data_IF_432029643426
#
_entry.id   IF_432029643426
#
_cell.length_a   1.000
_cell.length_b   1.000
_cell.length_c   1.000
_cell.angle_alpha   90.00
_cell.angle_beta   90.00
_cell.angle_gamma   90.00
#
_symmetry.space_group_name_H-M   'P 1'
#
loop_
_entity.id
_entity.type
_entity.pdbx_description
1 polymer ?
#
# COMPACT_ATOMS: atom_id res chain seq x y z
N UNK A 1 30.17 17.94 -8.76
CA UNK A 1 28.88 17.00 -9.35
C UNK A 1 28.15 16.74 -7.85
N UNK A 2 26.95 17.00 -8.00
CA UNK A 2 26.27 15.91 -6.78
C UNK A 2 26.24 14.65 -7.19
N UNK A 3 26.93 13.82 -5.66
CA UNK A 3 26.87 12.39 -6.30
C UNK A 3 26.01 12.01 -6.45
N UNK A 4 25.44 11.37 -7.42
CA UNK A 4 23.59 10.63 -7.49
C UNK A 4 23.68 9.31 -7.01
N UNK A 5 23.09 9.35 -5.91
CA UNK A 5 21.92 8.24 -5.06
C UNK A 5 21.25 7.33 -5.56
N UNK A 6 21.27 6.57 -5.68
CA UNK A 6 20.03 5.85 -6.43
C UNK A 6 19.36 5.22 -4.86
N UNK A 7 18.02 4.46 -5.20
CA UNK A 7 17.24 3.81 -4.67
C UNK A 7 15.95 3.67 -5.10
N UNK A 8 15.44 2.35 -4.53
CA UNK A 8 13.94 1.89 -5.21
C UNK A 8 13.11 2.11 -4.00
N UNK A 9 12.34 2.19 -4.96
CA UNK A 9 10.64 2.14 -4.38
C UNK A 9 10.14 0.80 -5.03
N UNK A 10 9.97 -0.13 -4.23
CA UNK A 10 9.10 -0.89 -4.43
C UNK A 10 7.58 -0.20 -4.30
N UNK A 11 6.68 -0.71 -5.24
CA UNK A 11 5.19 0.07 -5.07
C UNK A 11 4.34 -1.27 -5.57
N UNK A 12 2.95 -1.24 -4.46
CA UNK A 12 1.88 -2.34 -5.04
C UNK A 12 0.64 -1.55 -4.32
N UNK A 13 -0.25 -2.46 -4.51
CA UNK A 13 -2.03 -1.52 -4.04
C UNK A 13 -1.92 -1.43 -2.78
N UNK A 14 -1.56 -2.57 -1.78
CA UNK A 14 -1.22 -2.58 -0.78
C UNK A 14 -2.51 -3.30 0.17
N UNK A 15 -3.08 -3.17 1.48
CA UNK A 15 -4.23 -3.95 1.78
C UNK A 15 -4.31 -3.83 3.46
N UNK A 16 -5.58 -3.59 3.84
CA UNK A 16 -6.09 -3.75 5.30
C UNK A 16 -4.69 -4.52 6.44
N UNK A 17 -4.19 -3.57 7.26
CA UNK A 17 -3.67 -3.54 8.41
C UNK A 17 -3.96 -4.72 9.18
N UNK A 18 -5.40 -5.51 9.17
CA UNK A 18 -5.86 -6.11 9.89
C UNK A 18 -6.87 -6.45 9.23
N UNK A 19 -7.57 -8.48 9.52
CA UNK A 19 -8.67 -8.87 8.72
C UNK A 19 -10.15 -8.16 9.58
N UNK A 20 -10.25 -7.26 10.05
CA UNK A 20 -11.50 -6.70 10.97
C UNK A 20 -12.07 -6.01 9.72
N UNK A 21 -13.43 -5.75 10.15
CA UNK A 21 -14.56 -5.21 9.60
C UNK A 21 -13.95 -3.58 9.97
N UNK A 22 -13.82 -3.05 10.75
CA UNK A 22 -12.68 -1.77 10.79
C UNK A 22 -11.88 -1.30 9.75
N UNK A 23 -10.65 -2.24 10.00
CA UNK A 23 -9.26 -2.19 9.18
C UNK A 23 -9.56 -2.53 7.99
N UNK A 24 -10.65 -3.61 7.38
CA UNK A 24 -11.32 -3.45 5.92
C UNK A 24 -11.54 -2.20 5.85
N UNK A 25 -13.03 -1.63 6.30
CA UNK A 25 -13.79 -0.68 6.40
C UNK A 25 -12.73 1.07 5.85
N UNK A 26 -11.59 1.24 6.30
CA UNK A 26 -10.53 2.15 6.46
C UNK A 26 -9.91 1.95 4.97
N UNK A 27 -9.13 0.56 4.95
CA UNK A 27 -8.45 0.27 3.65
C UNK A 27 -9.62 0.37 2.09
N UNK A 28 -10.58 -0.21 2.56
CA UNK A 28 -11.65 0.44 1.42
C UNK A 28 -12.03 1.99 1.01
N UNK A 29 -12.22 2.34 2.32
CA UNK A 29 -12.45 3.47 1.73
C UNK A 29 -11.63 4.25 1.30
N UNK A 30 -10.39 4.46 1.42
CA UNK A 30 -9.28 4.75 0.71
C UNK A 30 -9.27 4.69 -0.69
N UNK A 31 -9.63 3.40 -0.88
CA UNK A 31 -9.20 2.68 -2.19
C UNK A 31 -10.46 3.46 -3.29
N UNK A 32 -11.35 3.44 -2.43
CA UNK A 32 -12.54 3.67 -3.30
C UNK A 32 -13.04 4.76 -3.31
N UNK A 33 -12.34 5.99 -2.66
CA UNK A 33 -12.39 7.53 -2.75
C UNK A 33 -11.68 8.01 -3.39
N UNK A 34 -10.87 7.04 -3.98
CA UNK A 34 -9.75 7.41 -5.01
C UNK A 34 -10.52 7.82 -6.95
N UNK A 35 -10.42 8.99 -7.39
CA UNK A 35 -11.00 9.34 -8.38
C UNK A 35 -10.46 8.41 -9.49
N UNK A 36 -9.15 7.99 -9.23
CA UNK A 36 -8.81 6.94 -10.50
C UNK A 36 -9.04 5.60 -10.73
N UNK A 37 -10.21 5.43 -9.36
CA UNK A 37 -10.78 3.74 -9.10
C UNK A 37 -12.02 4.21 -9.59
N UNK A 38 -12.69 5.26 -9.17
CA UNK A 38 -14.08 5.41 -9.02
C UNK A 38 -14.09 6.78 -9.76
N UNK A 39 -14.69 6.04 -11.25
CA UNK A 39 -15.15 7.51 -12.13
C UNK A 39 -16.29 7.76 -12.26
N UNK A 40 -16.92 8.28 -11.08
CA UNK A 40 -18.27 9.02 -10.39
C UNK A 40 -17.96 10.24 -9.73
N UNK A 41 -19.01 11.66 -10.05
CA UNK A 41 -18.49 12.61 -9.57
C UNK A 41 -18.82 12.45 -7.92
N UNK A 42 -17.78 13.14 -7.16
CA UNK A 42 -17.51 12.46 -5.98
C UNK A 42 -18.72 13.05 -4.32
N UNK A 43 -19.38 14.11 -4.94
CA UNK A 43 -20.47 14.75 -4.19
C UNK A 43 -21.82 13.48 -4.38
N UNK A 44 -21.77 12.61 -5.27
CA UNK A 44 -22.49 11.55 -5.92
C UNK A 44 -22.42 10.30 -5.00
N UNK A 45 -21.22 10.06 -5.48
CA UNK A 45 -20.28 8.85 -4.83
C UNK A 45 -20.50 8.91 -3.14
N UNK A 46 -19.88 9.54 -2.73
CA UNK A 46 -19.43 9.67 -1.17
C UNK A 46 -20.79 9.36 -0.28
N UNK A 47 -21.96 9.79 -0.66
CA UNK A 47 -22.99 9.26 0.55
C UNK A 47 -23.20 7.80 0.00
N UNK A 48 -23.07 7.13 -1.26
CA UNK A 48 -23.17 5.99 -1.41
C UNK A 48 -21.87 4.97 -0.89
N UNK A 49 -21.07 5.30 -1.21
CA UNK A 49 -19.46 4.64 -0.25
C UNK A 49 -19.84 4.80 0.97
N UNK A 50 -20.23 5.70 1.65
CA UNK A 50 -20.28 5.26 2.98
C UNK A 50 -21.55 5.18 3.71
N UNK A 51 -22.72 5.35 2.60
CA UNK A 51 -23.80 4.28 3.73
C UNK A 51 -24.25 3.81 3.16
N UNK A 52 -23.82 2.83 1.92
CA UNK A 52 -24.20 1.72 1.46
C UNK A 52 -23.16 0.89 1.26
N UNK A 53 -22.34 1.22 0.63
CA UNK A 53 -21.25 0.14 0.06
C UNK A 53 -19.70 -0.25 1.32
N UNK A 54 -19.61 1.12 2.09
CA UNK A 54 -18.05 0.29 3.24
C UNK A 54 -19.39 -0.51 4.07
N UNK A 55 -21.06 -0.34 4.88
CA UNK A 55 -21.17 -0.79 5.61
C UNK A 55 -21.76 -2.24 5.03
N UNK A 56 -21.73 -2.50 4.34
CA UNK A 56 -22.66 -4.01 3.56
C UNK A 56 -21.22 -4.69 3.58
N UNK A 57 -20.25 -4.09 2.86
CA UNK A 57 -18.96 -4.84 2.23
C UNK A 57 -18.19 -5.05 3.02
N UNK A 58 -17.81 -4.32 4.02
CA UNK A 58 -16.76 -4.40 4.60
C UNK A 58 -16.70 -5.47 5.74
N UNK A 59 -17.71 -6.35 6.39
CA UNK A 59 -18.17 -7.37 6.90
C UNK A 59 -17.56 -8.87 6.05
N UNK A 60 -18.39 -8.91 4.97
CA UNK A 60 -17.80 -9.50 4.56
C UNK A 60 -16.83 -10.03 3.43
N UNK A 61 -15.64 -8.46 3.19
CA UNK A 61 -14.39 -8.87 3.25
C UNK A 61 -13.75 -9.22 3.98
N UNK A 62 -13.90 -9.07 5.37
CA UNK A 62 -13.22 -9.02 6.28
C UNK A 62 -13.29 -10.27 6.23
N UNK A 63 -14.02 -11.86 6.30
CA UNK A 63 -14.26 -12.94 6.36
C UNK A 63 -13.12 -13.23 5.18
N UNK A 64 -12.84 -12.58 4.00
CA UNK A 64 -12.32 -13.21 2.88
C UNK A 64 -10.87 -13.08 3.16
N UNK A 65 -10.83 -11.78 3.83
CA UNK A 65 -9.10 -11.36 4.88
C UNK A 65 -8.63 -12.70 5.59
N UNK A 66 -9.29 -12.65 6.52
CA UNK A 66 -9.63 -13.66 7.99
C UNK A 66 -9.12 -15.22 7.38
N UNK A 67 -9.46 -15.76 6.01
CA UNK A 67 -9.79 -16.94 5.56
C UNK A 67 -8.08 -16.96 5.08
N UNK A 68 -7.19 -16.06 4.39
CA UNK A 68 -6.16 -16.00 3.86
C UNK A 68 -5.06 -15.73 4.76
N UNK A 69 -5.36 -15.12 6.56
CA UNK A 69 -4.46 -14.45 6.59
C UNK A 69 -3.37 -15.20 7.03
N UNK A 70 -1.95 -14.67 7.32
CA UNK A 70 -0.85 -15.01 7.74
C UNK A 70 -0.71 -14.94 9.15
N UNK A 71 0.22 -15.43 9.78
CA UNK A 71 0.46 -15.11 11.40
C UNK A 71 1.12 -13.57 11.34
N UNK A 72 2.28 -13.57 10.32
CA UNK A 72 2.84 -12.06 10.00
C UNK A 72 2.10 -10.70 9.27
N UNK A 73 0.90 -11.16 8.76
CA UNK A 73 -0.15 -10.46 8.59
C UNK A 73 -0.85 -10.75 6.98
N UNK A 74 -1.18 -9.97 6.39
CA UNK A 74 -1.88 -9.98 4.99
C UNK A 74 -0.77 -10.66 3.60
N UNK A 75 -0.64 -11.60 3.30
CA UNK A 75 -0.13 -12.18 2.34
C UNK A 75 0.80 -11.46 1.27
N UNK A 76 0.09 -10.54 0.38
CA UNK A 76 0.53 -9.48 -0.27
C UNK A 76 1.35 -8.50 0.82
N UNK A 77 1.55 -8.42 1.53
CA UNK A 77 2.51 -7.50 2.51
C UNK A 77 3.21 -8.32 2.89
N UNK A 78 3.01 -9.35 3.26
CA UNK A 78 4.35 -10.39 3.58
C UNK A 78 5.18 -10.91 2.77
N UNK A 79 4.90 -10.53 1.43
CA UNK A 79 5.69 -11.36 0.20
C UNK A 79 6.37 -9.76 -0.25
N UNK A 80 5.52 -8.86 -0.02
CA UNK A 80 6.35 -8.05 -0.97
C UNK A 80 7.41 -7.18 0.38
N UNK A 81 7.69 -7.34 1.57
CA UNK A 81 8.24 -7.34 2.60
C UNK A 81 9.51 -8.50 2.11
N UNK A 82 9.21 -9.39 2.16
CA UNK A 82 10.28 -10.58 1.66
C UNK A 82 11.08 -10.09 0.42
N UNK A 83 9.99 -10.02 -0.64
CA UNK A 83 10.94 -9.30 -1.93
C UNK A 83 11.87 -7.97 -1.64
N UNK A 84 11.07 -7.07 -0.81
CA UNK A 84 11.70 -5.87 -0.78
C UNK A 84 13.77 -5.88 0.15
N UNK A 85 13.49 -7.11 1.32
CA UNK A 85 14.40 -7.73 2.00
C UNK A 85 15.01 -8.53 1.20
N UNK A 86 15.18 -9.41 0.13
CA UNK A 86 16.01 -9.96 -0.97
C UNK A 86 15.99 -9.40 -1.86
N UNK A 87 15.91 -7.75 -2.66
CA UNK A 87 16.26 -7.21 -2.87
C UNK A 87 17.58 -6.08 -2.53
N UNK A 88 16.80 -5.65 -1.30
CA UNK A 88 18.31 -5.04 -0.82
C UNK A 88 19.05 -5.69 -0.47
N UNK A 89 18.97 -7.19 -0.09
CA UNK A 89 20.45 -7.81 -0.06
C UNK A 89 21.42 -8.21 -1.27
N UNK A 90 20.53 -8.04 -2.29
CA UNK A 90 21.58 -7.98 -3.48
C UNK A 90 22.01 -6.50 -3.80
N UNK A 91 21.48 -5.24 -3.33
CA UNK A 91 21.86 -4.04 -3.52
C UNK A 91 22.40 -3.56 -2.26
N UNK A 92 23.28 -3.62 -1.53
CA UNK A 92 23.61 -3.75 -0.37
C UNK A 92 23.93 -1.83 -0.04
N UNK A 93 24.30 -1.19 -1.31
CA UNK A 93 24.62 0.00 -1.70
C UNK A 93 23.47 1.27 -1.97
N UNK A 94 22.08 0.67 -2.21
CA UNK A 94 20.94 0.99 -2.49
C UNK A 94 19.87 1.32 -2.05
N UNK A 95 19.51 2.26 -1.40
CA UNK A 95 18.25 2.05 -0.02
C UNK A 95 17.23 1.31 -0.93
N UNK A 96 15.79 0.78 -0.30
CA UNK A 96 15.36 -0.37 -0.98
C UNK A 96 14.06 -0.24 -0.23
N UNK A 97 12.53 0.39 -0.63
CA UNK A 97 11.49 1.03 0.15
C UNK A 97 10.59 0.00 -0.66
N UNK A 98 9.28 -0.07 0.18
CA UNK A 98 8.21 -0.57 -0.14
C UNK A 98 7.16 0.57 0.48
N UNK A 99 6.06 0.70 -0.53
CA UNK A 99 4.67 1.75 -0.08
C UNK A 99 3.72 1.61 -1.42
N UNK A 100 2.98 1.38 -0.40
CA UNK A 100 1.25 0.88 -0.97
C UNK A 100 0.53 2.05 -1.40
N UNK A 101 -0.43 2.23 -2.14
CA UNK A 101 -1.09 3.17 -2.56
C UNK A 101 -2.09 2.96 -1.78
N UNK A 102 -2.30 2.34 -1.05
CA UNK A 102 -3.35 2.29 -0.20
C UNK A 102 -3.13 1.41 1.37
N UNK A 103 -3.06 2.04 2.35
CA UNK A 103 -2.60 1.64 3.79
C UNK A 103 -1.24 1.84 3.74
N UNK A 104 -0.93 0.68 4.98
CA UNK A 104 0.31 0.82 5.35
C UNK A 104 1.69 -0.47 4.91
N UNK A 105 2.68 -0.07 4.86
CA UNK A 105 3.47 1.30 4.50
C UNK A 105 3.28 2.39 3.37
N UNK A 106 2.48 3.50 3.67
CA UNK A 106 2.48 4.42 2.28
C UNK A 106 3.33 4.64 1.68
N UNK A 107 3.00 4.83 0.42
CA UNK A 107 4.10 5.68 -0.65
C UNK A 107 4.95 6.98 0.28
N UNK A 108 4.03 8.12 0.60
CA UNK A 108 4.93 9.43 1.27
C UNK A 108 5.72 8.59 2.61
N UNK A 109 5.69 8.05 3.22
CA UNK A 109 6.70 7.10 4.27
C UNK A 109 7.75 6.65 3.76
N UNK A 110 7.55 5.81 2.80
CA UNK A 110 8.56 5.43 1.58
C UNK A 110 9.22 6.11 1.32
N UNK A 111 8.66 7.09 0.56
CA UNK A 111 9.67 8.30 0.02
C UNK A 111 10.50 8.86 0.96
N UNK A 112 9.88 9.46 1.95
CA UNK A 112 10.30 10.10 3.01
C UNK A 112 11.55 9.45 3.96
N UNK A 113 11.25 8.06 4.07
CA UNK A 113 12.61 7.02 3.78
C UNK A 113 13.83 7.12 3.20
N UNK A 114 13.67 7.32 1.96
CA UNK A 114 14.59 7.27 0.52
C UNK A 114 15.06 8.43 0.79
N UNK A 115 14.35 9.59 1.14
CA UNK A 115 15.03 10.91 1.55
C UNK A 115 15.79 11.40 2.47
N UNK A 116 15.40 10.73 3.29
CA UNK A 116 16.65 10.66 4.77
C UNK A 116 18.09 10.09 4.49
N UNK A 117 17.61 8.75 3.74
CA UNK A 117 18.98 8.09 3.46
C UNK A 117 19.82 8.92 2.15
N UNK A 118 19.54 9.59 2.08
CA UNK A 118 20.20 10.71 1.09
C UNK A 118 19.75 10.36 -0.95
N UNK A 119 18.47 9.68 -1.07
CA UNK A 119 18.36 9.28 -2.34
C UNK A 119 18.37 10.40 -2.98
N UNK A 120 18.53 10.76 -4.49
CA UNK A 120 18.74 12.02 -5.05
C UNK A 120 18.20 11.57 -6.63
N UNK A 121 17.94 10.11 -6.91
CA UNK A 121 17.64 9.51 -8.08
C UNK A 121 16.63 8.03 -7.76
N UNK A 122 15.51 8.34 -7.94
CA UNK A 122 14.11 7.47 -7.49
C UNK A 122 13.71 6.65 -8.72
N UNK A 123 14.00 4.77 -8.23
CA UNK A 123 13.92 4.31 -9.48
C UNK A 123 12.41 3.87 -9.12
N UNK A 124 11.61 4.19 -9.28
CA UNK A 124 9.88 2.92 -8.95
C UNK A 124 9.76 2.06 -9.91
N UNK A 125 9.47 0.87 -8.68
CA UNK A 125 9.51 -0.21 -9.50
C UNK A 125 7.84 -0.94 -9.29
N UNK A 126 6.82 -1.06 -9.88
CA UNK A 126 5.68 -1.63 -9.41
C UNK A 126 5.83 -2.94 -9.61
N UNK A 127 5.00 -3.29 -8.43
CA UNK A 127 4.42 -5.17 -8.19
C UNK A 127 3.47 -5.75 -9.29
N UNK A 128 2.94 -4.54 -10.00
CA UNK A 128 1.73 -5.31 -10.66
C UNK A 128 2.41 -5.95 -12.32
#
# INVERSE_FOLDING_TARGET
MKQEKHGVLLVNLGTPDAPTPRAVKRYLKEFLSDGRVVDTSPLLWWPILNGIILPLRSPRVAKLYQSVWMDEGSPLLVYSRRQQQALAARMPNTPVELGMSYGSPSLAQAIDSLLAQGVTNLVVLPLY
#
